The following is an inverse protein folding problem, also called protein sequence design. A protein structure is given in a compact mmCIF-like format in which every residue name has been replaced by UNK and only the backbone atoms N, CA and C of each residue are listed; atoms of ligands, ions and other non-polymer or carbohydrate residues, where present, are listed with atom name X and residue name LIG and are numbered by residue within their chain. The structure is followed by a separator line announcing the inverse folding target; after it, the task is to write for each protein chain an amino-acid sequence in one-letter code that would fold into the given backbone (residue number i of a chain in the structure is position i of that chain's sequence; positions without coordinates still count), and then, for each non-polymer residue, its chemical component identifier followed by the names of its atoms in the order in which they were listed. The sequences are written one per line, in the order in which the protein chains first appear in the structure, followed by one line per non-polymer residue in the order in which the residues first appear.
data_IF_326863731068
#
_entry.id   IF_326863731068
#
_cell.length_a   1.000
_cell.length_b   1.000
_cell.length_c   1.000
_cell.angle_alpha   90.00
_cell.angle_beta   90.00
_cell.angle_gamma   90.00
#
_symmetry.space_group_name_H-M   'P 1'
#
loop_
_entity.id
_entity.type
_entity.pdbx_description
1 polymer ?
#
# COMPACT_ATOMS: atom_id res chain seq x y z
N UNK A 1 -14.08 8.21 3.15
CA UNK A 1 -13.00 8.83 2.95
C UNK A 1 -12.18 7.77 3.55
N UNK A 2 -11.76 6.48 3.17
CA UNK A 2 -10.84 5.70 3.36
C UNK A 2 -8.98 5.89 3.26
N UNK A 3 -8.92 6.69 4.46
CA UNK A 3 -6.99 6.11 4.07
C UNK A 3 -6.27 5.30 3.92
N UNK A 4 -6.12 4.83 2.44
CA UNK A 4 -5.41 3.95 2.11
C UNK A 4 -3.84 3.93 2.61
N UNK A 5 -3.86 3.97 3.60
CA UNK A 5 -2.15 4.32 4.50
C UNK A 5 -1.35 2.83 3.74
N UNK A 6 -0.60 3.10 2.92
CA UNK A 6 -0.04 2.05 2.71
C UNK A 6 1.39 2.06 3.70
N UNK A 7 1.65 1.02 4.31
CA UNK A 7 2.76 0.70 5.34
C UNK A 7 4.20 0.68 4.58
N UNK A 8 4.90 1.60 4.26
CA UNK A 8 6.42 1.96 4.04
C UNK A 8 7.71 1.49 5.23
N UNK A 9 6.93 1.31 6.12
CA UNK A 9 8.17 0.62 7.39
C UNK A 9 8.54 -1.02 6.44
N UNK A 10 7.95 -1.45 5.67
CA UNK A 10 8.15 -2.85 4.92
C UNK A 10 9.18 -2.97 4.28
N UNK A 11 9.65 -1.90 4.31
CA UNK A 11 10.75 -1.22 3.45
C UNK A 11 10.57 -1.29 1.81
N UNK A 12 11.73 -0.37 1.14
CA UNK A 12 11.38 0.04 -0.45
C UNK A 12 11.29 -0.50 -1.19
N UNK A 13 11.85 -1.23 -0.91
CA UNK A 13 11.95 -2.96 -1.82
C UNK A 13 10.37 -3.22 -2.15
N UNK A 14 9.57 -3.15 -1.08
CA UNK A 14 7.95 -3.82 -1.12
C UNK A 14 7.46 -2.35 -1.52
N UNK A 15 7.16 -1.71 -0.83
CA UNK A 15 6.22 -0.39 -0.73
C UNK A 15 6.73 0.33 -1.91
N UNK A 16 7.86 0.73 -2.52
CA UNK A 16 7.80 1.12 -3.87
C UNK A 16 7.01 0.79 -5.15
N UNK A 17 6.97 -0.37 -5.24
CA UNK A 17 5.86 -1.51 -6.43
C UNK A 17 4.44 -0.98 -6.03
N UNK A 18 3.60 -1.10 -4.67
CA UNK A 18 2.58 -0.48 -4.56
C UNK A 18 2.56 0.43 -4.50
N UNK A 19 3.17 1.71 -4.52
CA UNK A 19 3.17 3.14 -4.28
C UNK A 19 2.80 3.66 -5.92
N UNK A 20 3.67 2.73 -6.73
CA UNK A 20 3.14 2.63 -8.21
C UNK A 20 2.04 1.90 -8.67
N UNK A 21 1.73 0.69 -8.16
CA UNK A 21 0.70 0.36 -8.61
C UNK A 21 -0.72 1.27 -8.16
N UNK A 22 -0.73 1.84 -6.76
CA UNK A 22 -1.81 2.40 -6.78
C UNK A 22 -1.47 4.14 -7.59
N UNK A 23 -0.69 4.37 -7.86
CA UNK A 23 -0.35 5.85 -8.60
C UNK A 23 -0.45 6.59 -7.36
N UNK A 24 0.53 6.59 -6.55
CA UNK A 24 -0.01 7.75 -4.88
C UNK A 24 1.45 8.51 -4.91
N UNK A 25 0.96 9.95 -4.64
CA UNK A 25 1.92 11.00 -4.76
C UNK A 25 1.89 11.32 -3.05
N UNK A 26 3.37 11.75 -3.13
CA UNK A 26 3.84 12.57 -1.85
C UNK A 26 4.92 11.94 -1.64
N UNK A 27 5.31 12.59 0.27
CA UNK A 27 6.83 12.66 0.00
C UNK A 27 6.99 10.91 0.77
N UNK A 28 7.80 10.53 0.59
CA UNK A 28 8.33 9.24 1.54
C UNK A 28 9.51 10.11 2.07
N UNK A 29 9.47 9.70 3.22
CA UNK A 29 10.77 10.26 4.76
C UNK A 29 10.92 9.49 5.31
N UNK A 30 12.48 8.85 6.21
CA UNK A 30 12.87 7.87 6.98
C UNK A 30 13.89 8.83 7.40
N UNK A 31 14.02 8.33 8.92
CA UNK A 31 15.66 8.60 9.78
C UNK A 31 16.76 7.42 9.15
N UNK A 32 17.45 7.68 8.68
CA UNK A 32 18.57 6.58 7.84
C UNK A 32 19.39 6.75 8.65
N UNK A 33 20.65 5.27 8.94
CA UNK A 33 22.01 5.67 9.93
C UNK A 33 22.68 4.86 8.82
N UNK A 34 23.90 4.95 9.24
CA UNK A 34 25.12 4.47 8.35
C UNK A 34 25.18 4.66 7.14
N UNK A 35 24.76 5.94 6.52
CA UNK A 35 24.60 6.04 5.22
C UNK A 35 25.59 6.28 4.66
N UNK A 36 26.42 5.58 3.64
CA UNK A 36 27.78 5.78 2.89
C UNK A 36 28.41 7.30 2.54
N UNK A 37 29.29 7.99 2.77
CA UNK A 37 29.84 9.04 2.69
C UNK A 37 29.10 10.25 3.33
N UNK A 38 28.29 9.90 4.46
CA UNK A 38 27.47 11.11 5.41
C UNK A 38 27.80 10.19 6.82
N UNK A 39 28.47 11.25 7.66
CA UNK A 39 28.82 10.88 9.25
C UNK A 39 27.46 10.88 10.01
N UNK A 40 27.47 10.43 10.57
CA UNK A 40 26.11 9.97 11.74
C UNK A 40 24.62 9.53 10.90
N UNK A 41 23.66 10.19 11.80
CA UNK A 41 22.24 10.09 11.29
C UNK A 41 21.63 10.97 10.01
N UNK A 42 20.92 10.56 8.98
CA UNK A 42 20.35 11.78 8.03
C UNK A 42 19.02 11.41 7.85
N UNK A 43 18.19 11.96 7.04
CA UNK A 43 16.91 12.13 6.51
C UNK A 43 16.73 11.53 5.28
N UNK A 44 16.11 10.46 4.55
CA UNK A 44 16.42 9.89 3.18
C UNK A 44 14.44 10.64 3.06
N UNK A 45 14.43 11.11 1.77
CA UNK A 45 13.29 11.54 1.50
C UNK A 45 13.21 11.50 -0.45
N UNK A 46 12.00 10.48 -1.28
CA UNK A 46 11.54 9.82 -2.21
C UNK A 46 10.33 11.13 -1.77
N UNK A 47 10.59 11.83 -3.60
CA UNK A 47 8.96 12.57 -4.16
C UNK A 47 8.70 11.13 -4.87
N UNK A 48 7.64 11.32 -4.98
CA UNK A 48 6.59 10.28 -5.70
C UNK A 48 5.60 10.82 -6.31
N UNK A 49 5.34 10.70 -7.51
CA UNK A 49 4.17 11.01 -8.86
C UNK A 49 3.55 9.76 -9.20
N UNK A 50 2.83 10.09 -9.45
CA UNK A 50 1.82 8.45 -10.09
C UNK A 50 2.51 7.32 -9.47
N UNK A 51 2.70 7.28 -8.41
CA UNK A 51 3.35 6.45 -7.11
C UNK A 51 5.08 6.14 -8.07
N UNK A 52 5.72 6.81 -9.16
CA UNK A 52 6.75 7.02 -9.35
C UNK A 52 8.08 7.90 -8.83
N UNK A 53 9.07 7.24 -8.28
CA UNK A 53 10.16 7.83 -7.59
C UNK A 53 10.75 9.10 -8.41
N UNK A 54 10.12 10.14 -8.23
CA UNK A 54 10.88 11.50 -9.49
C UNK A 54 12.56 12.23 -9.06
N UNK A 55 12.22 12.00 -7.50
CA UNK A 55 13.40 12.66 -7.02
C UNK A 55 13.63 11.70 -5.60
N UNK A 56 15.16 12.07 -5.64
CA UNK A 56 15.40 11.10 -3.94
C UNK A 56 16.97 11.63 -3.74
N UNK A 57 16.91 12.11 -1.96
CA UNK A 57 17.81 12.76 -1.60
C UNK A 57 17.83 12.93 -0.02
N UNK A 58 18.82 12.56 0.05
CA UNK A 58 19.60 12.46 1.71
C UNK A 58 20.06 14.43 2.02
N UNK A 59 19.56 13.95 3.54
CA UNK A 59 19.90 15.47 4.10
C UNK A 59 20.52 14.84 5.43
N UNK A 60 21.77 15.65 5.35
CA UNK A 60 22.96 15.51 6.57
C UNK A 60 22.26 16.25 7.69
N UNK A 61 23.09 15.91 8.79
CA UNK A 61 23.13 16.92 10.10
C UNK A 61 23.57 18.31 9.97
N UNK A 62 24.00 18.59 8.78
CA UNK A 62 23.70 20.01 9.12
C UNK A 62 23.28 21.01 7.85
N UNK A 63 21.74 20.16 7.43
CA UNK A 63 20.81 20.52 6.71
C UNK A 63 21.20 20.48 5.21
N UNK A 64 22.06 19.88 4.37
CA UNK A 64 22.75 20.10 3.60
C UNK A 64 22.49 18.54 2.37
N UNK A 65 21.56 18.71 1.22
CA UNK A 65 21.02 18.14 0.70
C UNK A 65 21.45 17.52 -0.43
N UNK A 66 21.43 16.23 -0.41
CA UNK A 66 22.63 15.55 -1.32
C UNK A 66 21.46 14.40 -2.39
N UNK A 67 21.46 14.77 -3.85
CA UNK A 67 20.88 13.93 -4.54
C UNK A 67 21.31 12.57 -4.60
N UNK A 68 20.78 11.27 -4.61
CA UNK A 68 21.18 10.22 -4.62
C UNK A 68 20.42 9.21 -5.47
N UNK A 69 20.97 8.41 -6.02
CA UNK A 69 19.93 7.23 -6.76
C UNK A 69 18.89 6.30 -5.83
N UNK A 70 18.16 6.64 -6.19
CA UNK A 70 16.74 5.52 -5.95
C UNK A 70 17.28 4.12 -5.24
N UNK A 71 18.15 3.37 -5.72
CA UNK A 71 18.87 1.68 -5.99
C UNK A 71 19.56 1.83 -4.66
N UNK A 72 20.37 2.82 -4.48
CA UNK A 72 21.30 3.14 -3.26
C UNK A 72 20.33 3.12 -1.98
N UNK A 73 19.43 3.90 -1.71
CA UNK A 73 18.36 3.62 -0.90
C UNK A 73 17.65 2.55 -0.49
N UNK A 74 17.49 1.97 -1.90
CA UNK A 74 16.63 0.54 -1.39
C UNK A 74 18.07 -0.32 -0.95
N UNK A 75 19.09 -0.60 -1.51
CA UNK A 75 20.16 -1.25 -0.91
C UNK A 75 20.70 -0.95 0.65
N UNK A 76 20.27 -0.01 0.56
CA UNK A 76 20.98 0.46 2.13
C UNK A 76 19.79 0.29 3.16
N UNK A 77 18.51 0.07 2.39
CA UNK A 77 17.05 -0.41 3.65
C UNK A 77 16.90 -2.13 3.23
N UNK A 78 17.87 -2.75 2.52
CA UNK A 78 17.37 -3.97 2.20
C UNK A 78 18.64 -4.47 3.30
N UNK A 79 19.64 -3.83 3.53
CA UNK A 79 21.38 -4.16 4.27
C UNK A 79 21.61 -3.55 5.58
N UNK A 80 20.58 -2.72 5.69
CA UNK A 80 20.42 -1.92 6.85
C UNK A 80 19.52 -1.95 7.89
N UNK A 81 17.90 -2.25 6.69
CA UNK A 81 16.67 -1.77 7.38
C UNK A 81 16.03 -2.76 7.76
N UNK A 82 14.67 -2.95 7.70
CA UNK A 82 13.65 -1.63 6.89
C UNK A 82 13.60 -0.51 8.10
N UNK A 83 13.82 1.09 7.20
CA UNK A 83 13.65 1.86 8.14
C UNK A 83 12.06 2.11 8.00
N UNK A 84 11.57 3.09 8.61
CA UNK A 84 10.40 3.52 9.47
C UNK A 84 10.02 4.82 8.53
N UNK A 85 9.79 4.53 7.00
CA UNK A 85 9.27 5.18 5.94
C UNK A 85 8.24 5.76 6.31
N UNK A 86 7.62 6.67 6.33
CA UNK A 86 6.41 7.39 6.61
C UNK A 86 5.92 8.28 4.86
N UNK A 87 5.12 8.03 4.42
CA UNK A 87 4.18 8.95 3.76
C UNK A 87 4.04 9.69 3.38
N UNK A 88 4.39 11.08 3.74
CA UNK A 88 3.39 12.06 3.18
C UNK A 88 2.36 12.32 2.16
N UNK A 89 1.25 12.23 2.29
CA UNK A 89 0.53 12.22 0.90
C UNK A 89 0.55 13.46 0.66
N UNK A 90 0.60 14.23 -1.16
CA UNK A 90 0.34 15.58 -1.53
C UNK A 90 -0.46 15.24 -2.56
N UNK A 91 -1.19 16.60 -2.50
CA UNK A 91 -2.33 16.35 -3.47
C UNK A 91 -1.98 16.56 -5.07
N UNK A 92 -2.58 15.28 -5.96
CA UNK A 92 -2.39 15.42 -6.78
C UNK A 92 -2.32 16.32 -7.79
N UNK A 93 -0.71 16.70 -8.87
CA UNK A 93 -0.73 17.84 -9.38
C UNK A 93 -1.65 18.25 -10.04
N UNK A 94 -2.10 19.46 -10.10
CA UNK A 94 -3.65 20.30 -11.45
C UNK A 94 -3.48 19.85 -12.29
N UNK A 95 -4.08 19.01 -12.88
CA UNK A 95 -4.71 18.57 -14.51
C UNK A 95 -4.79 19.86 -15.02
N UNK A 96 -4.07 20.22 -15.98
CA UNK A 96 -4.85 21.24 -16.94
C UNK A 96 -5.92 20.57 -17.25
N UNK A 97 -7.25 21.05 -16.61
CA UNK A 97 -8.52 21.21 -16.80
C UNK A 97 -9.25 21.69 -17.97
N UNK A 98 -9.57 21.08 -18.95
CA UNK A 98 -10.36 21.54 -20.26
C UNK A 98 -11.38 23.04 -19.41
N UNK A 99 -11.64 24.10 -20.01
CA UNK A 99 -12.08 25.16 -19.76
C UNK A 99 -14.01 24.64 -20.29
N UNK A 100 -14.48 24.05 -19.58
CA UNK A 100 -16.14 24.13 -19.65
C UNK A 100 -16.83 23.48 -18.67
N UNK A 101 -17.47 24.64 -17.90
CA UNK A 101 -18.71 24.71 -17.38
C UNK A 101 -19.61 23.67 -16.77
N UNK A 102 -21.07 23.54 -16.12
CA UNK A 102 -20.65 24.05 -14.70
C UNK A 102 -21.57 23.07 -13.58
N UNK A 103 -21.40 22.82 -12.23
CA UNK A 103 -22.14 22.04 -11.29
C UNK A 103 -23.41 22.91 -11.41
N UNK A 104 -24.20 22.25 -10.65
CA UNK A 104 -24.34 21.29 -9.55
C UNK A 104 -25.49 20.26 -9.53
N UNK A 105 -25.39 19.16 -8.28
CA UNK A 105 -26.39 18.15 -7.78
C UNK A 105 -26.86 16.77 -8.45
N UNK A 106 -26.57 15.82 -7.13
CA UNK A 106 -27.36 15.24 -6.83
C UNK A 106 -27.34 14.01 -5.73
N UNK A 107 -27.70 13.98 -5.02
CA UNK A 107 -27.35 12.43 -3.92
C UNK A 107 -28.16 11.46 -4.88
N UNK A 108 -27.28 10.27 -4.76
CA UNK A 108 -28.27 8.86 -5.04
C UNK A 108 -27.25 7.66 -3.89
N UNK A 109 -27.65 6.74 -3.66
CA UNK A 109 -27.25 5.65 -2.31
C UNK A 109 -26.99 4.55 -3.00
N UNK A 110 -25.53 4.40 -2.69
CA UNK A 110 -25.27 3.23 -3.57
C UNK A 110 -25.89 1.57 -2.98
N UNK A 111 -26.85 1.17 -3.50
CA UNK A 111 -26.92 -0.37 -3.42
C UNK A 111 -25.90 -1.39 -4.12
N UNK A 112 -25.53 -2.37 -3.93
CA UNK A 112 -25.04 -3.39 -3.97
C UNK A 112 -23.31 -3.76 -3.71
N UNK A 113 -23.09 -3.82 -2.46
CA UNK A 113 -21.68 -4.34 -1.82
C UNK A 113 -21.67 -5.82 -3.02
N UNK A 114 -20.22 -6.24 -3.13
CA UNK A 114 -20.61 -7.47 -3.28
C UNK A 114 -20.69 -8.45 -2.66
N UNK A 115 -21.15 -10.14 -2.67
CA UNK A 115 -21.00 -10.77 -1.69
C UNK A 115 -19.99 -12.15 -2.09
N UNK A 116 -18.96 -12.09 -1.65
CA UNK A 116 -18.01 -12.96 -1.96
C UNK A 116 -18.36 -14.72 -1.46
N UNK A 117 -18.19 -15.45 -2.15
CA UNK A 117 -18.15 -16.85 -1.86
C UNK A 117 -17.49 -17.94 -2.08
N UNK A 118 -16.87 -19.06 -1.48
CA UNK A 118 -16.01 -19.77 -1.33
C UNK A 118 -16.09 -21.04 -2.53
N UNK A 119 -15.13 -21.33 -3.26
CA UNK A 119 -15.31 -21.81 -4.40
C UNK A 119 -14.01 -23.10 -4.47
N UNK A 120 -13.31 -22.94 -3.88
CA UNK A 120 -11.93 -23.79 -3.72
C UNK A 120 -11.17 -23.88 -1.76
N UNK A 121 -10.82 -24.77 -1.80
CA UNK A 121 -9.78 -25.11 -0.68
C UNK A 121 -8.63 -23.69 -0.57
N UNK A 122 -8.02 -22.92 0.40
CA UNK A 122 -7.00 -22.14 0.85
C UNK A 122 -5.96 -23.42 1.12
N UNK A 123 -4.89 -23.49 -0.22
CA UNK A 123 -3.26 -24.28 0.06
C UNK A 123 -2.70 -23.02 0.84
N UNK A 124 -2.57 -23.30 1.84
CA UNK A 124 -1.10 -22.04 2.70
C UNK A 124 0.14 -22.91 2.26
N UNK A 125 0.18 -23.74 2.32
CA UNK A 125 1.37 -24.26 1.57
C UNK A 125 2.24 -23.81 0.10
N UNK A 126 1.13 -23.63 -0.74
CA UNK A 126 1.99 -22.95 -1.69
C UNK A 126 2.32 -22.06 -2.01
N UNK A 127 1.94 -21.15 -0.86
CA UNK A 127 2.56 -19.74 -0.44
C UNK A 127 3.54 -20.00 -0.22
N UNK A 128 5.02 -20.09 -1.02
CA UNK A 128 5.98 -20.08 -0.73
C UNK A 128 7.00 -18.25 -0.68
N UNK A 129 7.37 -18.61 0.34
CA UNK A 129 7.76 -17.23 1.23
C UNK A 129 7.27 -16.31 1.83
N UNK A 130 6.12 -16.66 2.10
CA UNK A 130 5.01 -16.21 2.95
C UNK A 130 5.56 -16.52 4.13
N UNK A 131 5.61 -15.02 5.35
CA UNK A 131 5.22 -15.44 6.82
C UNK A 131 4.20 -15.81 7.37
N UNK A 132 4.41 -16.83 8.37
CA UNK A 132 3.15 -16.98 9.23
C UNK A 132 2.25 -16.35 9.59
N UNK A 133 2.26 -15.32 9.64
CA UNK A 133 1.85 -14.16 9.67
C UNK A 133 0.77 -13.72 9.16
N UNK A 134 1.50 -13.55 7.96
CA UNK A 134 0.57 -13.35 6.43
C UNK A 134 -0.51 -14.78 5.95
N UNK A 135 0.09 -15.47 6.32
CA UNK A 135 -0.94 -17.14 6.17
C UNK A 135 -1.70 -16.90 6.94
N UNK A 136 -1.77 -16.61 8.62
CA UNK A 136 -3.23 -16.21 9.26
C UNK A 136 -3.99 -15.42 9.01
N UNK A 137 -3.56 -14.01 8.67
CA UNK A 137 -4.43 -12.96 8.27
C UNK A 137 -5.03 -13.62 7.01
N UNK A 138 -4.69 -14.08 6.23
CA UNK A 138 -5.40 -15.00 4.74
C UNK A 138 -6.18 -15.73 5.67
N UNK A 139 -6.15 -17.15 6.09
CA UNK A 139 -6.76 -17.73 6.42
C UNK A 139 -7.91 -17.17 7.38
N UNK A 140 -7.74 -16.19 8.36
CA UNK A 140 -9.06 -15.73 9.18
C UNK A 140 -9.95 -15.29 7.97
N UNK A 141 -9.60 -14.14 7.39
CA UNK A 141 -10.01 -13.67 6.18
C UNK A 141 -11.30 -14.75 5.45
N UNK A 142 -10.60 -15.72 5.39
CA UNK A 142 -11.10 -16.56 4.49
C UNK A 142 -12.33 -17.50 5.06
N UNK A 143 -12.11 -17.76 6.35
CA UNK A 143 -12.67 -17.95 7.29
C UNK A 143 -13.90 -18.19 6.80
N UNK A 144 -13.57 -16.47 7.60
CA UNK A 144 -14.77 -15.38 7.54
C UNK A 144 -15.86 -15.54 6.00
N UNK A 145 -15.51 -15.82 4.68
CA UNK A 145 -16.17 -15.75 3.69
C UNK A 145 -16.99 -16.83 3.69
N UNK A 146 -18.34 -16.30 3.95
CA UNK A 146 -19.40 -17.46 4.18
C UNK A 146 -20.08 -17.47 2.82
N UNK A 147 -20.18 -16.89 1.60
CA UNK A 147 -21.01 -16.29 1.09
C UNK A 147 -21.91 -15.71 1.48
N UNK A 148 -22.49 -15.02 2.70
CA UNK A 148 -23.39 -14.13 3.41
C UNK A 148 -23.38 -13.02 3.24
N UNK A 149 -22.19 -12.58 3.95
CA UNK A 149 -21.81 -11.20 3.95
C UNK A 149 -20.80 -10.79 3.18
N UNK A 150 -21.56 -9.66 3.06
CA UNK A 150 -20.62 -8.58 1.98
C UNK A 150 -19.19 -8.17 2.20
N UNK A 151 -19.00 -7.93 1.31
CA UNK A 151 -17.00 -7.10 1.48
C UNK A 151 -17.13 -6.30 2.66
N UNK A 152 -18.00 -5.08 2.92
CA UNK A 152 -18.73 -4.35 3.79
C UNK A 152 -18.85 -5.03 5.30
N UNK A 153 -19.49 -6.17 5.78
CA UNK A 153 -19.56 -6.63 6.49
C UNK A 153 -18.12 -7.44 7.08
N UNK A 154 -17.43 -8.24 6.20
CA UNK A 154 -16.59 -8.73 5.80
C UNK A 154 -15.73 -7.52 6.86
N UNK A 155 -15.08 -6.82 6.17
CA UNK A 155 -14.11 -5.91 7.02
C UNK A 155 -14.55 -5.14 8.77
N UNK A 156 -15.76 -5.40 8.83
CA UNK A 156 -16.82 -4.64 10.09
C UNK A 156 -16.10 -6.20 11.12
N UNK A 157 -15.94 -7.14 10.76
CA UNK A 157 -16.42 -8.87 11.38
C UNK A 157 -15.24 -9.12 11.87
N UNK A 158 -13.82 -9.15 10.81
CA UNK A 158 -12.60 -9.30 11.29
C UNK A 158 -11.87 -8.34 12.21
N UNK A 159 -10.79 -8.77 13.11
CA UNK A 159 -9.92 -7.89 13.77
C UNK A 159 -9.08 -7.74 13.09
N UNK A 160 -9.27 -7.21 11.98
CA UNK A 160 -8.12 -6.88 10.69
C UNK A 160 -8.35 -5.73 10.40
N UNK A 161 -7.12 -4.55 9.94
CA UNK A 161 -7.35 -3.80 9.08
C UNK A 161 -8.53 -3.81 8.27
N UNK A 162 -9.22 -2.88 7.59
CA UNK A 162 -10.13 -3.08 6.19
C UNK A 162 -9.30 -2.89 4.91
N UNK A 163 -7.93 -2.85 5.17
CA UNK A 163 -7.39 -3.07 3.71
C UNK A 163 -6.58 -4.46 3.55
N UNK A 164 -6.26 -4.59 5.24
CA UNK A 164 -5.25 -6.06 5.19
C UNK A 164 -6.46 -7.22 4.60
N UNK A 165 -8.07 -6.66 4.93
CA UNK A 165 -8.99 -7.63 4.07
C UNK A 165 -9.27 -7.52 3.23
N UNK A 166 -9.52 -6.43 2.37
CA UNK A 166 -9.54 -6.47 0.76
C UNK A 166 -8.71 -6.88 -0.16
N UNK A 167 -6.81 -6.94 0.93
CA UNK A 167 -6.23 -7.39 0.00
C UNK A 167 -6.53 -8.81 0.07
N UNK A 168 -6.32 -9.78 1.12
CA UNK A 168 -6.82 -11.09 1.19
C UNK A 168 -7.93 -11.40 0.48
N UNK A 169 -8.64 -10.97 0.40
CA UNK A 169 -10.00 -10.63 -0.70
C UNK A 169 -8.86 -11.14 -1.93
N UNK A 170 -8.75 -9.85 -2.44
CA UNK A 170 -7.79 -9.86 -3.77
C UNK A 170 -7.04 -10.87 -3.50
N UNK A 171 -6.47 -11.46 -2.87
CA UNK A 171 -5.18 -12.94 -2.78
C UNK A 171 -5.97 -14.01 -3.04
N UNK A 172 -7.06 -14.05 -2.42
CA UNK A 172 -7.98 -15.12 -1.96
C UNK A 172 -8.65 -15.60 -3.52
N UNK A 173 -8.90 -14.33 -4.20
CA UNK A 173 -9.77 -14.19 -5.52
C UNK A 173 -8.55 -14.61 -6.67
N UNK A 174 -7.89 -14.24 -6.47
CA UNK A 174 -6.48 -14.45 -7.08
C UNK A 174 -6.13 -16.18 -7.50
N UNK A 175 -5.87 -16.75 -6.07
CA UNK A 175 -5.93 -17.93 -5.91
C UNK A 175 -7.31 -19.29 -6.34
N UNK A 176 -8.18 -18.08 -6.92
CA UNK A 176 -9.43 -18.68 -7.36
C UNK A 176 -10.33 -19.67 -6.12
N UNK A 177 -9.59 -18.93 -4.79
CA UNK A 177 -10.38 -19.66 -3.64
C UNK A 177 -11.53 -19.35 -3.39
N UNK A 178 -11.84 -17.68 -3.52
CA UNK A 178 -13.25 -17.13 -3.65
C UNK A 178 -13.89 -16.69 -4.73
N UNK A 179 -15.28 -16.99 -5.05
CA UNK A 179 -15.43 -15.75 -6.45
C UNK A 179 -16.50 -14.51 -5.94
N UNK A 180 -16.31 -13.36 -6.83
CA UNK A 180 -17.45 -12.61 -6.78
C UNK A 180 -18.42 -12.52 -7.79
N UNK A 181 -20.07 -13.31 -7.34
CA UNK A 181 -20.93 -13.70 -8.37
C UNK A 181 -21.33 -12.14 -8.73
N UNK A 182 -21.12 -11.95 -9.67
CA UNK A 182 -21.28 -10.35 -10.45
C UNK A 182 -23.29 -10.68 -10.47
N UNK A 183 -23.87 -9.89 -10.20
CA UNK A 183 -25.40 -9.49 -10.43
C UNK A 183 -25.70 -9.83 -12.05
#
# INVERSE_FOLDING_TARGET
MGNDWIDASLGLTFSLPLFERYRKNGLLQAELHHVPGIRGRCKGYLHLVEGKVILCQLEDKQGQRHQVNVAMLIQLDNERGPFEWVLIPSPPPPQPVPRNLPSPSSMEPVLNSPIPQKIGSLDLEKLEGWTHRQKMMLSIVFDVVDGQRSIEDIKTDVPLPPNVVEEALRILLALKAIIIPNP
#
